data_IF_384986934184
#
_entry.id   IF_384986934184
#
_cell.length_a   1.000
_cell.length_b   1.000
_cell.length_c   1.000
_cell.angle_alpha   90.00
_cell.angle_beta   90.00
_cell.angle_gamma   90.00
#
_symmetry.space_group_name_H-M   'P 1'
#
loop_
_entity.id
_entity.type
_entity.pdbx_description
1 polymer ?
#
# COMPACT_ATOMS: atom_id res chain seq x y z
N UNK A 1 -5.48 15.22 8.33
CA UNK A 1 -4.69 14.83 6.63
C UNK A 1 -5.32 13.68 6.55
N UNK A 2 -5.34 13.69 5.15
CA UNK A 2 -6.37 12.45 5.01
C UNK A 2 -5.54 11.14 5.37
N UNK A 3 -5.25 9.78 5.99
CA UNK A 3 -4.04 9.18 5.30
C UNK A 3 -4.82 8.26 4.36
N UNK A 4 -3.63 7.52 3.68
CA UNK A 4 -3.84 7.18 2.31
C UNK A 4 -3.31 5.26 2.73
N UNK A 5 -4.19 4.33 2.05
CA UNK A 5 -3.68 3.02 2.47
C UNK A 5 -2.86 2.34 1.23
N UNK A 6 -1.65 1.72 1.31
CA UNK A 6 -0.99 1.82 0.78
C UNK A 6 -0.92 0.00 0.83
N UNK A 7 -0.49 -1.31 -0.64
CA UNK A 7 -0.04 -1.83 0.05
C UNK A 7 1.72 -2.52 -0.19
N UNK A 8 1.96 -3.35 0.82
CA UNK A 8 3.59 -3.58 0.70
C UNK A 8 3.89 -4.49 -0.66
N UNK A 9 4.69 -3.93 -1.12
CA UNK A 9 5.14 -5.13 -2.52
C UNK A 9 5.87 -5.79 -1.86
N UNK A 10 7.24 -5.21 -1.11
CA UNK A 10 8.38 -6.10 -0.53
C UNK A 10 8.41 -6.13 0.75
N UNK A 11 8.59 -7.06 1.32
CA UNK A 11 8.69 -7.73 2.80
C UNK A 11 9.58 -6.39 3.64
N UNK A 12 9.66 -5.92 4.89
CA UNK A 12 10.57 -5.01 5.60
C UNK A 12 10.21 -3.84 6.19
N UNK A 13 10.97 -2.93 6.49
CA UNK A 13 10.73 -2.16 7.93
C UNK A 13 10.27 -1.13 7.00
N UNK A 14 8.56 -0.30 7.79
CA UNK A 14 8.09 0.44 7.01
C UNK A 14 7.63 1.65 8.57
N UNK A 15 8.68 2.75 8.95
CA UNK A 15 8.43 3.34 9.76
C UNK A 15 8.29 2.41 11.22
N UNK A 16 9.72 1.96 11.54
CA UNK A 16 10.17 1.33 12.49
C UNK A 16 9.62 -0.05 13.01
N UNK A 17 8.34 -0.54 12.15
CA UNK A 17 7.59 -1.98 12.08
C UNK A 17 7.88 -2.77 10.85
N UNK A 18 8.25 -4.36 11.19
CA UNK A 18 8.18 -4.58 9.99
C UNK A 18 6.73 -5.44 9.13
N UNK A 19 6.59 -5.11 7.95
CA UNK A 19 5.51 -5.95 6.95
C UNK A 19 5.80 -6.86 6.55
N UNK A 20 4.65 -7.59 6.10
CA UNK A 20 5.03 -8.18 5.27
C UNK A 20 4.11 -7.77 3.60
N UNK A 21 5.29 -8.43 2.90
CA UNK A 21 4.55 -8.04 1.55
C UNK A 21 2.92 -8.66 1.41
N UNK A 22 2.27 -7.90 1.12
CA UNK A 22 1.03 -7.77 0.09
C UNK A 22 0.11 -7.41 1.85
N UNK A 23 0.73 -6.70 2.57
CA UNK A 23 0.25 -6.12 3.88
C UNK A 23 -0.36 -5.08 3.61
N UNK A 24 -1.96 -4.39 3.64
CA UNK A 24 -2.10 -3.45 3.56
C UNK A 24 -1.67 -1.91 5.06
N UNK A 25 -1.14 -1.16 4.75
CA UNK A 25 -0.82 -0.09 5.65
C UNK A 25 -1.53 1.21 5.87
N UNK A 26 -2.13 1.84 6.12
CA UNK A 26 -1.70 3.34 6.34
C UNK A 26 -1.00 4.71 6.68
N UNK A 27 -0.64 4.93 5.69
CA UNK A 27 0.59 6.05 5.27
C UNK A 27 -0.25 7.31 5.20
N UNK A 28 0.25 8.20 5.99
CA UNK A 28 0.47 9.81 5.62
C UNK A 28 1.54 9.79 4.44
N UNK A 29 0.83 11.03 3.06
CA UNK A 29 1.18 11.16 2.12
C UNK A 29 2.69 11.33 2.00
N UNK A 30 3.39 12.00 2.83
CA UNK A 30 4.59 12.47 3.08
C UNK A 30 5.30 11.50 3.79
N UNK A 31 4.91 10.64 4.25
CA UNK A 31 5.71 9.46 4.69
C UNK A 31 6.15 8.07 4.05
N UNK A 32 4.45 7.65 2.98
CA UNK A 32 4.67 7.07 2.04
C UNK A 32 5.75 7.17 0.81
N UNK A 33 5.86 8.69 0.25
CA UNK A 33 6.25 9.33 -0.48
C UNK A 33 8.18 8.80 -0.99
N UNK A 34 8.85 8.59 0.30
CA UNK A 34 10.42 7.84 0.11
C UNK A 34 9.97 6.20 -0.10
N UNK A 35 9.05 5.61 0.78
CA UNK A 35 8.79 4.11 0.07
C UNK A 35 8.19 4.01 -1.27
N UNK A 36 7.32 4.43 -1.76
CA UNK A 36 6.88 5.04 -2.64
C UNK A 36 7.98 4.71 -4.34
N UNK A 37 8.96 6.13 -3.30
CA UNK A 37 9.80 5.97 -4.51
C UNK A 37 10.93 5.01 -4.47
N UNK A 38 11.19 3.85 -3.51
CA UNK A 38 11.44 2.80 -3.32
C UNK A 38 11.08 1.32 -4.07
N UNK A 39 9.93 1.66 -4.20
CA UNK A 39 9.01 0.34 -5.09
C UNK A 39 8.60 -0.13 -3.50
N UNK A 40 9.04 0.24 -2.83
CA UNK A 40 8.42 -0.90 -1.44
C UNK A 40 7.31 -1.45 -1.36
N UNK A 41 6.12 0.07 -1.54
CA UNK A 41 4.56 -0.07 -1.20
C UNK A 41 3.59 0.52 -2.63
N UNK A 42 3.09 0.16 -2.85
CA UNK A 42 2.12 0.51 -3.86
C UNK A 42 0.98 1.21 -3.45
N UNK A 43 0.08 2.33 -4.00
CA UNK A 43 -1.23 2.79 -3.53
C UNK A 43 -2.15 1.99 -3.87
N UNK A 44 -2.79 1.68 -2.71
CA UNK A 44 -4.04 0.70 -3.00
C UNK A 44 -4.88 1.29 -4.22
N UNK A 45 -4.60 0.53 -4.75
CA UNK A 45 -5.36 0.90 -6.32
C UNK A 45 -6.77 0.47 -5.76
N UNK A 46 -7.84 1.42 -6.39
CA UNK A 46 -8.87 1.23 -5.47
C UNK A 46 -9.38 0.02 -6.40
N UNK A 47 -10.39 -0.87 -5.46
CA UNK A 47 -10.98 -1.56 -6.12
C UNK A 47 -11.13 -1.76 -7.27
N UNK A 48 -10.83 -2.45 -8.65
CA UNK A 48 -11.42 -2.13 -10.02
C UNK A 48 -12.85 -2.94 -9.62
N UNK A 49 -13.61 -2.26 -9.92
CA UNK A 49 -15.30 -2.89 -9.91
C UNK A 49 -14.97 -4.13 -10.29
N UNK A 50 -14.85 -5.57 -9.69
CA UNK A 50 -15.21 -6.95 -9.78
C UNK A 50 -16.32 -6.90 -11.04
N UNK A 51 -15.73 -7.21 -12.05
CA UNK A 51 -16.63 -7.40 -13.02
C UNK A 51 -17.19 -8.56 -12.97
N UNK A 52 -18.69 -8.43 -12.40
CA UNK A 52 -19.69 -9.27 -11.79
C UNK A 52 -19.52 -10.91 -13.14
N UNK A 53 -19.10 -11.87 -12.26
CA UNK A 53 -19.36 -13.15 -12.81
C UNK A 53 -20.82 -13.48 -13.31
N UNK A 54 -20.91 -13.21 -14.57
CA UNK A 54 -22.42 -13.60 -15.19
C UNK A 54 -22.02 -14.38 -16.41
N UNK A 55 -21.59 -15.77 -15.56
CA UNK A 55 -23.17 -16.79 -16.57
C UNK A 55 -22.63 -17.14 -18.20
#
# INVERSE_FOLDING_TARGET
MQDTSYTVKIEGFILGKFRKKGTTIDLLPSQATTFLREGRIVPKAAPKPQAKAKD
#
